data_IF_417547895294
#
_entry.id   IF_417547895294
#
_cell.length_a   1.000
_cell.length_b   1.000
_cell.length_c   1.000
_cell.angle_alpha   90.00
_cell.angle_beta   90.00
_cell.angle_gamma   90.00
#
_symmetry.space_group_name_H-M   'P 1'
#
loop_
_entity.id
_entity.type
_entity.pdbx_description
1 polymer ?
#
# COMPACT_ATOMS: atom_id res chain seq x y z
N UNK A 1 -31.01 2.36 8.33
CA UNK A 1 -30.48 2.97 9.16
C UNK A 1 -30.75 4.58 8.52
N UNK A 2 -31.19 5.27 9.73
CA UNK A 2 -31.58 6.94 9.25
C UNK A 2 -30.42 7.42 9.51
N UNK A 3 -29.98 8.88 8.54
CA UNK A 3 -29.27 9.63 8.32
C UNK A 3 -29.50 10.59 9.24
N UNK A 4 -28.58 10.67 10.57
CA UNK A 4 -28.31 11.00 11.83
C UNK A 4 -27.84 12.50 11.42
N UNK A 5 -26.74 12.65 10.98
CA UNK A 5 -26.37 14.33 10.72
C UNK A 5 -26.07 14.91 9.36
N UNK A 6 -26.28 16.34 9.16
CA UNK A 6 -26.31 16.98 7.94
C UNK A 6 -24.90 17.04 7.42
N UNK A 7 -24.05 17.71 8.07
CA UNK A 7 -22.75 18.02 7.63
C UNK A 7 -21.69 17.36 8.22
N UNK A 8 -22.01 16.71 9.73
CA UNK A 8 -20.49 16.55 10.40
C UNK A 8 -19.92 15.27 10.13
N UNK A 9 -20.67 13.88 9.95
CA UNK A 9 -20.53 12.56 10.34
C UNK A 9 -20.00 12.52 11.38
N UNK A 10 -18.54 11.37 10.80
CA UNK A 10 -17.86 10.74 12.09
C UNK A 10 -17.45 12.12 13.19
N UNK A 11 -17.39 13.24 12.51
CA UNK A 11 -16.37 14.25 13.71
C UNK A 11 -17.51 14.79 14.37
N UNK A 12 -18.97 14.20 14.95
CA UNK A 12 -19.74 14.51 15.56
C UNK A 12 -19.06 14.51 16.74
N UNK A 13 -18.78 13.45 17.00
CA UNK A 13 -18.11 13.11 18.59
C UNK A 13 -16.83 14.31 19.15
N UNK A 14 -16.89 15.28 18.60
CA UNK A 14 -16.31 16.43 18.46
C UNK A 14 -16.85 17.46 19.44
N UNK A 15 -18.29 17.55 18.98
CA UNK A 15 -19.37 18.34 19.44
C UNK A 15 -19.43 20.19 19.05
N UNK A 16 -19.25 20.93 19.31
CA UNK A 16 -19.21 22.16 19.33
C UNK A 16 -17.43 22.52 19.34
N UNK A 17 -17.28 22.10 19.64
CA UNK A 17 -15.35 22.29 20.44
C UNK A 17 -14.35 22.79 18.92
N UNK A 18 -13.33 22.84 19.06
CA UNK A 18 -12.19 23.34 17.89
C UNK A 18 -12.55 23.78 16.79
N UNK A 19 -13.48 24.65 16.88
CA UNK A 19 -14.08 25.18 15.34
C UNK A 19 -14.76 24.42 13.92
N UNK A 20 -14.80 24.94 13.50
CA UNK A 20 -15.28 23.94 12.15
C UNK A 20 -14.41 23.45 10.76
N UNK A 21 -12.87 24.62 10.51
CA UNK A 21 -11.71 24.71 9.82
C UNK A 21 -11.24 23.63 10.09
N UNK A 22 -10.90 23.30 11.39
CA UNK A 22 -10.50 21.90 11.97
C UNK A 22 -10.95 20.55 12.34
N UNK A 23 -12.28 20.34 12.52
CA UNK A 23 -13.07 19.72 12.23
C UNK A 23 -13.24 19.15 10.91
N UNK A 24 -13.11 20.08 9.76
CA UNK A 24 -12.97 20.02 8.56
C UNK A 24 -12.04 19.09 8.03
N UNK A 25 -11.00 19.27 8.64
CA UNK A 25 -9.83 18.71 7.93
C UNK A 25 -9.76 17.31 8.67
N UNK A 26 -9.50 17.14 9.97
CA UNK A 26 -9.75 16.10 10.80
C UNK A 26 -11.07 14.71 10.36
N UNK A 27 -11.93 15.09 9.74
CA UNK A 27 -13.28 14.94 9.02
C UNK A 27 -12.12 13.74 7.87
N UNK A 28 -11.17 14.37 7.12
CA UNK A 28 -10.64 13.81 6.15
C UNK A 28 -9.96 12.76 6.72
N UNK A 29 -9.13 12.88 7.08
CA UNK A 29 -8.24 12.14 7.76
C UNK A 29 -8.85 10.71 8.46
N UNK A 30 -9.94 11.26 9.50
CA UNK A 30 -10.77 9.80 10.07
C UNK A 30 -11.19 8.87 9.43
N UNK A 31 -12.17 9.40 8.41
CA UNK A 31 -12.27 8.73 7.09
C UNK A 31 -11.69 7.67 6.93
N UNK A 32 -10.59 8.33 5.99
CA UNK A 32 -9.36 7.42 5.11
C UNK A 32 -8.78 6.39 6.43
N UNK A 33 -8.86 6.46 7.62
CA UNK A 33 -7.99 6.01 8.37
C UNK A 33 -8.96 4.50 8.81
N UNK A 34 -10.02 4.90 9.00
CA UNK A 34 -11.26 3.65 9.33
C UNK A 34 -11.73 3.42 7.92
N UNK A 35 -11.39 3.77 6.63
CA UNK A 35 -11.65 2.50 5.97
C UNK A 35 -11.34 1.40 5.94
N UNK A 36 -11.90 0.88 4.80
CA UNK A 36 -11.49 -0.33 4.69
C UNK A 36 -10.48 -0.79 3.40
N UNK A 37 -9.56 -0.98 2.92
CA UNK A 37 -8.89 -0.73 1.92
C UNK A 37 -8.48 -2.45 1.09
N UNK A 38 -8.60 -2.22 0.12
CA UNK A 38 -8.20 -3.82 -0.94
C UNK A 38 -6.90 -4.43 -0.51
N UNK A 39 -6.57 -5.49 0.00
CA UNK A 39 -5.28 -6.32 0.45
C UNK A 39 -4.77 -6.44 -1.11
N UNK A 40 -3.58 -6.20 -1.32
CA UNK A 40 -2.65 -6.52 -2.35
C UNK A 40 -2.50 -7.98 -2.48
N UNK A 41 -2.26 -8.98 -1.42
CA UNK A 41 -1.58 -10.45 -1.27
C UNK A 41 -3.09 -11.03 -1.61
N UNK A 42 -4.43 -11.06 -1.30
CA UNK A 42 -5.61 -11.77 -1.28
C UNK A 42 -6.82 -10.84 -2.14
N UNK A 43 -7.03 -10.02 -2.71
CA UNK A 43 -7.42 -9.28 -3.43
C UNK A 43 -8.65 -8.61 -2.33
N UNK A 44 -8.83 -9.32 -1.11
CA UNK A 44 -10.06 -8.79 -0.59
C UNK A 44 -10.26 -7.47 0.18
N UNK A 45 -11.33 -7.09 0.33
CA UNK A 45 -11.46 -5.55 1.32
C UNK A 45 -11.14 -5.58 2.53
N UNK A 46 -10.46 -6.30 3.34
CA UNK A 46 -10.42 -6.43 4.80
C UNK A 46 -8.88 -5.85 5.28
N UNK A 47 -7.99 -5.30 4.58
CA UNK A 47 -6.86 -4.62 5.01
C UNK A 47 -8.02 -3.40 5.89
N UNK A 48 -7.30 -3.04 7.13
CA UNK A 48 -7.71 -1.94 8.14
C UNK A 48 -6.38 -1.70 8.75
N UNK A 49 -6.04 -0.20 9.74
CA UNK A 49 -4.92 -0.05 10.74
C UNK A 49 -5.45 -0.67 11.70
N UNK A 50 -4.14 -0.70 12.25
CA UNK A 50 -3.91 -1.86 13.75
C UNK A 50 -3.23 -0.47 14.17
N UNK A 51 -1.90 0.38 13.46
CA UNK A 51 -1.21 1.62 14.47
C UNK A 51 -0.95 2.51 13.44
N UNK A 52 -0.20 3.28 13.84
CA UNK A 52 0.27 4.69 12.95
C UNK A 52 1.35 3.86 11.34
N UNK A 53 1.12 4.16 10.60
CA UNK A 53 2.02 3.31 9.27
C UNK A 53 1.64 1.82 9.21
N UNK A 54 0.80 0.67 10.11
CA UNK A 54 0.79 -0.59 10.24
C UNK A 54 -0.87 -0.64 9.91
N UNK A 55 -0.43 -1.72 8.77
CA UNK A 55 -2.12 -2.20 8.18
C UNK A 55 -1.97 -3.52 8.23
N UNK A 56 -3.86 -4.45 9.00
CA UNK A 56 -3.36 -5.88 9.03
C UNK A 56 -4.49 -5.82 8.34
N UNK A 57 -4.66 -6.68 7.92
CA UNK A 57 -5.34 -8.51 6.82
C UNK A 57 -6.23 -8.41 7.72
N UNK A 58 -7.29 -8.74 8.13
CA UNK A 58 -7.91 -9.60 8.60
C UNK A 58 -8.48 -11.37 8.06
N UNK A 59 -8.61 -11.34 6.62
CA UNK A 59 -8.39 -12.54 5.90
C UNK A 59 -7.06 -13.24 5.55
N UNK A 60 -5.83 -12.62 5.42
CA UNK A 60 -4.90 -13.32 5.10
C UNK A 60 -3.58 -13.28 5.86
N UNK A 61 -3.74 -12.46 7.12
CA UNK A 61 -3.06 -11.80 8.53
C UNK A 61 -2.23 -11.64 8.15
N UNK A 62 -1.36 -10.85 6.83
CA UNK A 62 -0.64 -10.27 6.59
C UNK A 62 -0.48 -8.65 7.11
N UNK A 63 0.71 -8.52 7.66
CA UNK A 63 1.05 -7.19 8.64
C UNK A 63 1.78 -6.04 7.40
N UNK A 64 1.34 -4.91 7.27
CA UNK A 64 2.30 -4.37 6.18
C UNK A 64 2.31 -3.13 6.71
N UNK A 65 3.94 -2.52 6.19
CA UNK A 65 3.75 -0.66 6.29
C UNK A 65 2.86 -0.08 5.46
N UNK A 66 2.30 0.94 5.78
CA UNK A 66 1.97 2.07 5.11
C UNK A 66 1.88 2.84 5.24
N UNK A 67 0.88 3.89 5.09
CA UNK A 67 0.86 5.61 5.57
C UNK A 67 0.26 5.55 6.59
N UNK A 68 0.51 7.01 7.47
CA UNK A 68 0.15 7.22 9.15
C UNK A 68 -1.94 6.89 8.98
N UNK A 69 -2.16 7.47 7.73
CA UNK A 69 -3.39 7.60 7.64
C UNK A 69 -4.37 6.76 6.89
N UNK A 70 -3.66 6.54 5.35
CA UNK A 70 -3.76 5.92 4.52
C UNK A 70 -2.95 4.64 3.81
N UNK A 71 -3.58 3.31 3.43
CA UNK A 71 -2.56 2.24 3.37
C UNK A 71 -1.88 2.46 1.93
N UNK A 72 -2.07 3.04 1.45
CA UNK A 72 -0.85 3.58 0.07
C UNK A 72 -1.09 5.21 0.32
N UNK A 73 0.17 5.55 0.48
CA UNK A 73 0.69 7.03 0.03
C UNK A 73 0.77 7.77 -1.33
N UNK A 74 0.56 8.75 -1.99
CA UNK A 74 0.50 9.42 -3.45
C UNK A 74 2.51 8.99 -3.39
N UNK A 75 3.34 9.67 -2.45
CA UNK A 75 4.76 9.49 -2.99
C UNK A 75 5.52 8.03 -2.40
N UNK A 76 4.74 7.29 -1.72
CA UNK A 76 5.39 6.14 -2.09
C UNK A 76 4.89 5.27 -3.05
N UNK A 77 3.89 5.12 -4.07
CA UNK A 77 3.35 4.94 -5.29
C UNK A 77 3.93 5.70 -6.57
N UNK A 78 4.75 6.72 -6.37
CA UNK A 78 5.69 7.37 -7.25
C UNK A 78 6.52 6.86 -7.37
N UNK A 79 7.65 6.74 -6.31
CA UNK A 79 8.71 5.99 -6.11
C UNK A 79 8.73 3.92 -6.51
N UNK A 80 7.39 4.02 -6.31
CA UNK A 80 7.60 2.38 -6.44
C UNK A 80 7.62 2.53 -7.74
N UNK A 81 7.16 3.01 -8.58
CA UNK A 81 6.60 3.08 -10.11
C UNK A 81 8.14 3.49 -11.00
N UNK A 82 9.16 4.16 -10.09
CA UNK A 82 9.84 4.86 -10.84
C UNK A 82 11.26 3.69 -10.32
N UNK A 83 11.67 3.21 -9.31
CA UNK A 83 12.38 1.91 -9.18
C UNK A 83 11.79 1.21 -10.06
N UNK A 84 10.85 0.78 -10.49
CA UNK A 84 10.21 -0.61 -11.13
C UNK A 84 10.93 0.04 -13.03
N UNK A 85 10.47 1.36 -13.34
CA UNK A 85 10.52 1.87 -14.47
C UNK A 85 12.62 1.47 -14.66
N UNK A 86 13.36 2.10 -13.74
CA UNK A 86 14.76 2.15 -13.42
C UNK A 86 15.04 0.49 -13.20
N UNK A 87 14.83 -0.25 -12.66
CA UNK A 87 15.18 -1.53 -12.76
C UNK A 87 14.95 -2.21 -13.88
N UNK A 88 13.51 -2.01 -14.81
CA UNK A 88 13.45 -2.43 -16.16
C UNK A 88 14.60 -1.87 -17.40
N UNK A 89 14.95 -0.58 -17.15
CA UNK A 89 16.16 0.49 -17.77
C UNK A 89 17.47 -0.62 -17.61
N UNK A 90 17.48 -1.03 -16.53
CA UNK A 90 19.43 -1.71 -16.08
C UNK A 90 18.90 -3.24 -16.57
N UNK A 91 18.11 -3.86 -16.60
CA UNK A 91 17.45 -5.15 -17.26
C UNK A 91 18.12 -5.38 -18.85
N UNK A 92 17.37 -3.94 -19.15
CA UNK A 92 17.14 -3.82 -21.08
C UNK A 92 18.91 -3.61 -21.50
N UNK A 93 19.41 -2.87 -20.50
CA UNK A 93 20.63 -2.44 -20.88
C UNK A 93 21.81 -3.51 -20.73
N UNK A 94 21.53 -4.61 -19.77
CA UNK A 94 22.63 -5.92 -19.71
C UNK A 94 22.19 -6.61 -20.75
N UNK A 95 20.53 -6.76 -21.22
CA UNK A 95 20.28 -7.39 -22.43
C UNK A 95 21.06 -7.34 -23.28
N UNK A 96 20.79 -5.66 -23.65
CA UNK A 96 21.60 -5.54 -24.87
C UNK A 96 23.23 -5.11 -25.21
N UNK A 97 23.99 -4.86 -23.96
CA UNK A 97 25.47 -5.33 -23.70
C UNK A 97 25.93 -6.86 -24.06
N UNK A 98 25.26 -7.77 -23.63
CA UNK A 98 25.53 -9.37 -23.97
C UNK A 98 26.58 -9.38 -22.89
N UNK A 99 26.18 -8.86 -21.79
CA UNK A 99 27.24 -9.46 -20.34
C UNK A 99 26.15 -10.54 -20.17
N UNK A 100 27.22 -11.64 -20.02
CA UNK A 100 26.68 -12.96 -19.34
C UNK A 100 26.21 -12.76 -18.01
N UNK A 101 25.12 -12.12 -17.54
CA UNK A 101 25.25 -11.98 -16.26
C UNK A 101 24.98 -13.04 -15.15
N UNK A 102 25.18 -14.52 -15.71
CA UNK A 102 25.33 -15.78 -14.33
C UNK A 102 25.95 -15.63 -12.84
N UNK A 103 26.71 -14.23 -12.57
CA UNK A 103 27.24 -14.01 -11.87
C UNK A 103 26.72 -12.79 -10.22
N UNK A 104 25.64 -12.33 -11.05
CA UNK A 104 24.98 -11.26 -9.80
C UNK A 104 23.83 -11.90 -9.32
N UNK A 105 23.37 -13.75 -9.26
CA UNK A 105 22.38 -14.15 -8.51
C UNK A 105 23.20 -14.78 -7.32
N UNK A 106 23.50 -13.57 -6.03
CA UNK A 106 23.79 -14.14 -4.67
C UNK A 106 23.06 -13.77 -3.56
N UNK A 107 22.63 -14.17 -3.18
CA UNK A 107 22.37 -14.44 -2.12
C UNK A 107 20.36 -13.65 -1.34
N UNK A 108 19.29 -13.92 -1.55
CA UNK A 108 18.13 -14.06 -0.66
C UNK A 108 17.16 -14.99 -1.19
N UNK A 109 17.25 -15.92 -0.62
CA UNK A 109 16.45 -17.15 -0.65
C UNK A 109 15.30 -16.26 -0.58
N UNK A 110 14.42 -16.99 -1.79
CA UNK A 110 12.47 -17.09 -2.02
C UNK A 110 12.80 -18.32 -2.82
N UNK A 111 13.07 -19.85 -2.08
CA UNK A 111 12.89 -20.97 -2.95
C UNK A 111 11.51 -21.49 -3.27
N UNK A 112 10.66 -21.20 -4.07
CA UNK A 112 9.51 -21.59 -4.87
C UNK A 112 9.19 -20.39 -5.78
N UNK A 113 9.01 -21.19 -7.34
CA UNK A 113 8.51 -21.13 -8.29
C UNK A 113 9.79 -20.60 -9.50
N UNK A 114 10.75 -21.44 -10.09
CA UNK A 114 11.28 -21.64 -11.55
C UNK A 114 11.13 -22.79 -11.63
N UNK A 115 10.01 -23.39 -12.87
CA UNK A 115 9.63 -24.43 -13.28
C UNK A 115 10.86 -23.89 -14.46
N UNK A 116 12.08 -24.80 -14.63
CA UNK A 116 12.57 -24.03 -15.82
C UNK A 116 12.07 -24.62 -17.52
N UNK A 117 12.20 -23.82 -18.15
CA UNK A 117 12.07 -23.91 -19.95
C UNK A 117 13.42 -24.76 -20.17
N UNK A 118 13.12 -25.58 -20.42
CA UNK A 118 14.06 -26.18 -21.67
C UNK A 118 13.96 -27.35 -22.46
N UNK A 119 13.23 -27.42 -23.05
CA UNK A 119 13.26 -28.76 -24.35
C UNK A 119 12.40 -28.32 -25.54
N UNK A 120 12.97 -28.20 -26.60
CA UNK A 120 12.66 -28.59 -28.33
C UNK A 120 11.73 -27.23 -28.68
#
# INVERSE_FOLDING_TARGET
MAKRTKKVGIVGKYGTRYGASLRKMVKKIEISQHAKYTCSFCGKTKMKRKAVGIWHCGSCMKTVAGGAWMYNTTSAVTVKSAIKRLREDLLRGIYAYGTNTALITNNRGDSSHIRAQSSI
#
